data_IF_388472831097
#
_entry.id   IF_388472831097
#
_cell.length_a   1.000
_cell.length_b   1.000
_cell.length_c   1.000
_cell.angle_alpha   90.00
_cell.angle_beta   90.00
_cell.angle_gamma   90.00
#
_symmetry.space_group_name_H-M   'P 1'
#
loop_
_entity.id
_entity.type
_entity.pdbx_description
1 polymer ?
#
# COMPACT_ATOMS: atom_id res chain seq x y z
N UNK A 1 62.61 18.74 -35.67
CA UNK A 1 61.07 18.84 -35.05
C UNK A 1 60.78 17.55 -34.04
N UNK A 2 60.30 17.29 -33.29
CA UNK A 2 60.29 16.23 -32.56
C UNK A 2 59.09 16.19 -31.98
N UNK A 3 58.03 15.74 -31.83
CA UNK A 3 57.12 15.25 -31.47
C UNK A 3 56.01 13.76 -31.73
N UNK A 4 56.73 12.54 -31.00
CA UNK A 4 56.16 12.61 -29.59
C UNK A 4 54.94 11.58 -29.85
N UNK A 5 54.94 9.71 -29.58
CA UNK A 5 54.13 8.48 -30.16
C UNK A 5 52.83 8.97 -28.56
N UNK A 6 52.01 8.20 -28.68
CA UNK A 6 50.70 8.29 -27.68
C UNK A 6 51.21 7.98 -26.45
N UNK A 7 50.74 8.20 -24.99
CA UNK A 7 50.82 7.71 -24.13
C UNK A 7 49.16 6.73 -23.47
N UNK A 8 49.52 5.63 -24.21
CA UNK A 8 48.91 4.31 -23.08
C UNK A 8 48.88 4.81 -21.88
N UNK A 9 47.33 4.65 -21.22
CA UNK A 9 47.78 4.77 -19.99
C UNK A 9 46.83 4.17 -19.30
N UNK A 10 46.84 3.16 -18.28
CA UNK A 10 46.18 1.68 -17.94
C UNK A 10 44.67 1.57 -17.30
N UNK A 11 44.30 0.58 -17.87
CA UNK A 11 42.61 0.33 -17.31
C UNK A 11 43.25 0.18 -15.41
N UNK A 12 42.89 0.80 -15.44
CA UNK A 12 42.64 1.08 -13.51
C UNK A 12 41.03 0.46 -13.22
N UNK A 13 41.45 -0.75 -13.35
CA UNK A 13 40.18 -1.59 -12.41
C UNK A 13 39.83 -1.19 -11.19
N UNK A 14 38.44 -0.28 -10.96
CA UNK A 14 38.09 0.02 -9.61
C UNK A 14 36.98 -0.24 -9.19
N UNK A 15 37.02 -2.01 -8.95
CA UNK A 15 35.24 -2.47 -8.41
C UNK A 15 35.03 -1.29 -7.09
N UNK A 16 33.86 -0.56 -7.30
CA UNK A 16 33.35 0.01 -6.52
C UNK A 16 31.95 -0.34 -6.69
N UNK A 17 31.80 -1.11 -5.87
CA UNK A 17 30.17 -1.55 -5.54
C UNK A 17 29.78 -0.16 -5.19
N UNK A 18 28.46 0.28 -5.48
CA UNK A 18 28.40 1.58 -4.91
C UNK A 18 26.67 1.87 -5.70
N UNK A 19 25.77 1.68 -4.59
CA UNK A 19 23.95 2.09 -5.35
C UNK A 19 24.17 3.63 -6.12
N UNK A 20 23.97 3.09 -7.47
CA UNK A 20 23.93 4.36 -8.21
C UNK A 20 22.22 4.56 -8.22
N UNK A 21 21.86 5.18 -7.31
CA UNK A 21 19.90 6.00 -7.73
C UNK A 21 20.24 6.81 -8.62
N UNK A 22 18.91 6.24 -9.63
CA UNK A 22 18.00 8.02 -10.28
C UNK A 22 18.90 8.90 -11.34
N UNK A 23 18.45 8.77 -12.03
CA UNK A 23 18.77 9.56 -13.63
C UNK A 23 19.55 9.60 -14.76
N UNK A 24 19.17 8.76 -15.91
CA UNK A 24 19.87 9.32 -17.03
C UNK A 24 21.04 9.22 -17.09
N UNK A 25 21.36 7.97 -18.04
CA UNK A 25 22.21 8.15 -19.05
C UNK A 25 21.74 7.25 -20.19
N UNK A 26 21.16 7.12 -20.98
CA UNK A 26 20.81 6.35 -22.36
C UNK A 26 21.85 5.99 -22.86
N UNK A 27 22.89 4.83 -22.89
CA UNK A 27 23.61 4.35 -24.22
C UNK A 27 24.19 2.77 -23.94
N UNK A 28 23.67 1.92 -24.58
CA UNK A 28 24.07 0.18 -25.08
C UNK A 28 22.72 -0.07 -24.84
N UNK A 29 22.35 -0.38 -26.41
CA UNK A 29 21.85 -1.91 -26.64
C UNK A 29 21.79 -1.79 -28.27
N UNK A 30 23.21 -2.19 -28.38
CA UNK A 30 23.41 -3.12 -29.79
C UNK A 30 23.29 -4.17 -29.70
N UNK A 31 22.03 -4.59 -29.97
CA UNK A 31 21.72 -5.90 -30.72
C UNK A 31 21.99 -7.57 -29.58
N UNK A 32 20.82 -7.51 -29.04
CA UNK A 32 20.16 -9.24 -28.81
C UNK A 32 18.90 -8.58 -27.54
N UNK A 33 17.95 -9.82 -28.27
CA UNK A 33 16.71 -10.04 -27.03
C UNK A 33 16.88 -9.83 -25.86
N UNK A 34 17.13 -8.23 -25.59
CA UNK A 34 16.45 -8.56 -23.91
C UNK A 34 14.86 -7.81 -23.83
N UNK A 35 13.46 -8.27 -24.55
CA UNK A 35 12.48 -8.43 -23.71
C UNK A 35 12.37 -7.38 -22.23
N UNK A 36 13.41 -6.25 -22.16
CA UNK A 36 12.64 -6.01 -20.95
C UNK A 36 11.43 -5.45 -21.50
N UNK A 37 9.90 -5.80 -21.06
CA UNK A 37 9.05 -5.49 -20.91
C UNK A 37 9.48 -5.64 -19.59
N UNK A 38 9.51 -4.22 -19.74
CA UNK A 38 9.31 -3.14 -18.38
C UNK A 38 7.93 -2.95 -17.89
N UNK A 39 7.01 -4.21 -17.81
CA UNK A 39 5.99 -4.09 -16.79
C UNK A 39 5.97 -4.02 -15.51
N UNK A 40 6.05 -2.56 -15.75
CA UNK A 40 6.21 -2.12 -14.30
C UNK A 40 4.99 -2.71 -13.55
N UNK A 41 5.51 -4.01 -12.57
CA UNK A 41 4.79 -4.14 -11.52
C UNK A 41 5.64 -3.04 -10.76
N UNK A 42 5.32 -1.63 -11.14
CA UNK A 42 5.77 -1.14 -9.70
C UNK A 42 3.93 -1.95 -8.55
N UNK A 43 4.74 -2.84 -8.53
CA UNK A 43 4.65 -3.03 -6.33
C UNK A 43 4.24 -1.56 -6.43
N UNK A 44 3.43 -0.76 -6.13
CA UNK A 44 3.58 0.25 -5.75
C UNK A 44 4.19 -0.05 -3.78
N UNK A 45 5.27 0.33 -3.63
CA UNK A 45 5.70 -0.49 -2.65
C UNK A 45 5.84 0.66 -1.88
N UNK A 46 4.60 1.21 -1.67
CA UNK A 46 4.21 2.61 -0.89
C UNK A 46 4.46 1.73 0.47
N UNK A 47 5.38 2.06 1.41
CA UNK A 47 6.21 1.14 2.97
C UNK A 47 5.70 -0.20 3.32
N UNK A 48 5.89 -1.39 1.66
CA UNK A 48 6.10 -2.74 2.29
C UNK A 48 4.91 -3.60 2.51
N UNK A 49 3.17 -3.33 2.55
CA UNK A 49 2.17 -3.79 2.49
C UNK A 49 1.53 -4.06 1.09
N UNK A 50 1.61 -5.17 0.40
CA UNK A 50 0.70 -5.36 -0.80
C UNK A 50 -0.61 -5.34 -0.79
N UNK A 51 -1.29 -4.94 -2.00
CA UNK A 51 -3.00 -4.71 -2.06
C UNK A 51 -3.51 -6.12 -1.66
N UNK A 52 -2.86 -7.22 -1.79
CA UNK A 52 -2.98 -8.70 -0.81
C UNK A 52 -3.35 -8.60 0.47
N UNK A 53 -2.17 -7.88 1.17
CA UNK A 53 -2.40 -7.40 2.50
C UNK A 53 -3.05 -6.68 3.33
N UNK A 54 -3.45 -5.75 2.53
CA UNK A 54 -4.98 -4.95 2.60
C UNK A 54 -5.79 -5.15 2.26
N UNK A 55 -6.12 -6.59 1.34
CA UNK A 55 -7.65 -6.96 1.11
C UNK A 55 -7.59 -7.88 2.41
N UNK A 56 -6.37 -9.19 3.06
CA UNK A 56 -6.90 -9.62 4.08
C UNK A 56 -7.11 -8.71 5.28
N UNK A 57 -6.67 -7.86 5.61
CA UNK A 57 -6.72 -6.60 6.76
C UNK A 57 -8.60 -6.62 6.56
N UNK A 58 -8.77 -5.85 5.57
CA UNK A 58 -10.12 -5.80 5.02
C UNK A 58 -10.98 -6.60 5.68
N UNK A 59 -10.96 -8.02 5.82
CA UNK A 59 -11.87 -8.94 5.02
C UNK A 59 -11.46 -9.31 7.18
N UNK A 60 -10.50 -8.99 8.12
CA UNK A 60 -10.59 -9.85 9.36
C UNK A 60 -11.14 -8.55 9.68
N UNK A 61 -11.33 -7.16 9.57
CA UNK A 61 -12.06 -6.03 10.02
C UNK A 61 -13.72 -6.33 9.72
N UNK A 62 -13.83 -7.44 8.48
CA UNK A 62 -15.26 -7.29 8.27
C UNK A 62 -16.06 -8.49 9.16
N UNK A 63 -14.92 -9.75 9.34
CA UNK A 63 -14.67 -10.66 10.27
C UNK A 63 -15.32 -10.29 11.91
N UNK A 64 -14.62 -9.34 12.10
CA UNK A 64 -14.66 -8.44 13.44
C UNK A 64 -16.02 -8.06 13.73
N UNK A 65 -16.56 -7.46 12.51
CA UNK A 65 -17.89 -6.52 12.98
C UNK A 65 -18.94 -7.74 13.06
N UNK A 66 -18.79 -8.67 12.02
CA UNK A 66 -19.72 -9.75 12.03
C UNK A 66 -20.00 -10.93 13.40
N UNK A 67 -18.69 -10.74 13.61
CA UNK A 67 -18.47 -11.64 15.50
C UNK A 67 -18.67 -10.57 16.74
N UNK A 68 -18.84 -9.30 16.42
CA UNK A 68 -18.77 -8.16 17.46
C UNK A 68 -20.09 -8.39 18.29
N UNK A 69 -20.99 -8.89 17.91
CA UNK A 69 -21.99 -8.78 18.62
C UNK A 69 -23.01 -7.24 19.07
N UNK A 70 -22.43 -6.43 17.95
CA UNK A 70 -23.31 -5.11 18.14
C UNK A 70 -24.31 -5.59 17.05
N UNK A 71 -25.47 -4.44 17.31
CA UNK A 71 -26.50 -4.73 16.79
C UNK A 71 -26.75 -4.35 15.42
N UNK A 72 -27.47 -5.73 14.79
CA UNK A 72 -27.52 -5.58 13.46
C UNK A 72 -27.36 -4.42 12.32
N UNK A 73 -28.27 -3.53 12.72
CA UNK A 73 -28.56 -2.05 11.85
C UNK A 73 -27.10 -1.80 11.99
N UNK A 74 -26.10 -1.31 12.81
CA UNK A 74 -24.84 -0.68 13.34
C UNK A 74 -24.04 -1.62 12.27
N UNK A 75 -23.86 -3.45 12.19
CA UNK A 75 -23.32 -3.95 11.94
C UNK A 75 -23.22 -3.84 10.17
N UNK A 76 -24.74 -3.88 9.71
CA UNK A 76 -25.10 -3.74 8.20
C UNK A 76 -24.17 -1.94 7.55
N UNK A 77 -24.40 -0.79 8.35
CA UNK A 77 -24.13 -0.24 7.78
C UNK A 77 -22.44 0.07 7.83
N UNK A 78 -21.47 -0.73 9.13
CA UNK A 78 -20.18 -0.65 8.95
C UNK A 78 -19.95 -1.72 7.96
N UNK A 79 -20.65 -2.49 7.77
CA UNK A 79 -20.21 -3.88 6.38
C UNK A 79 -20.47 -3.15 5.02
N UNK A 80 -21.50 -2.34 4.97
CA UNK A 80 -21.46 -1.29 3.70
C UNK A 80 -20.55 -0.56 3.26
N UNK A 81 -19.91 -0.11 4.15
CA UNK A 81 -18.86 0.97 3.76
C UNK A 81 -17.55 0.27 3.68
N UNK A 82 -17.53 -0.67 4.05
CA UNK A 82 -16.36 -1.58 4.11
C UNK A 82 -15.97 -2.82 2.98
N UNK A 83 -17.48 -3.47 2.95
CA UNK A 83 -17.52 -3.94 1.04
C UNK A 83 -17.20 -2.83 0.02
N UNK A 84 -17.71 -1.43 0.03
CA UNK A 84 -16.93 -0.57 -0.73
C UNK A 84 -15.59 -0.28 -0.77
N UNK A 85 -14.78 -0.14 0.17
CA UNK A 85 -13.69 -0.51 0.21
C UNK A 85 -12.63 -1.48 -0.24
N UNK A 86 -13.58 -2.82 0.05
CA UNK A 86 -12.97 -3.94 -0.09
C UNK A 86 -12.93 -4.21 -1.67
N UNK A 87 -13.81 -3.73 -2.06
CA UNK A 87 -14.39 -3.73 -3.74
C UNK A 87 -13.52 -2.58 -4.50
N UNK A 88 -13.22 -2.10 -3.75
CA UNK A 88 -12.11 -0.54 -4.92
C UNK A 88 -10.48 -1.16 -4.34
N UNK A 89 -10.25 -1.95 -3.14
CA UNK A 89 -9.00 -2.48 -2.95
C UNK A 89 -8.78 -3.89 -3.92
N UNK A 90 -10.13 -4.60 -4.35
CA UNK A 90 -9.92 -6.06 -5.01
C UNK A 90 -10.16 -5.72 -6.53
N UNK A 91 -10.32 -4.39 -6.95
CA UNK A 91 -10.46 -3.34 -8.46
C UNK A 91 -8.75 -3.63 -8.61
N UNK A 92 -7.88 -2.97 -7.68
CA UNK A 92 -6.67 -2.75 -7.97
C UNK A 92 -5.81 -4.16 -7.89
N UNK A 93 -5.93 -5.03 -7.63
CA UNK A 93 -5.68 -6.49 -7.55
C UNK A 93 -6.17 -7.43 -8.65
N UNK A 94 -7.10 -6.54 -9.33
CA UNK A 94 -7.91 -6.95 -10.70
C UNK A 94 -7.56 -6.80 -11.63
N UNK A 95 -6.91 -5.74 -12.11
CA UNK A 95 -6.99 -4.84 -13.31
C UNK A 95 -5.84 -3.90 -13.20
N UNK A 96 -4.78 -4.53 -12.34
CA UNK A 96 -3.52 -3.54 -12.38
C UNK A 96 -3.84 -2.00 -12.62
N UNK A 97 -4.65 -1.43 -11.97
CA UNK A 97 -5.14 0.10 -11.92
C UNK A 97 -5.32 0.61 -10.49
N UNK A 98 -4.50 2.07 -10.28
CA UNK A 98 -4.28 2.17 -8.73
C UNK A 98 -5.21 2.05 -8.38
N UNK A 99 -5.12 1.68 -6.90
CA UNK A 99 -6.65 1.90 -6.17
C UNK A 99 -7.02 3.16 -6.09
N UNK A 100 -8.07 3.58 -5.60
CA UNK A 100 -8.60 4.56 -5.35
C UNK A 100 -8.36 4.81 -3.50
N UNK A 101 -6.88 4.88 -3.42
CA UNK A 101 -6.77 4.78 -1.98
C UNK A 101 -7.21 6.01 -1.03
N UNK A 102 -7.88 6.93 -1.71
CA UNK A 102 -8.76 8.30 -1.07
C UNK A 102 -10.17 7.99 -0.61
N UNK A 103 -10.96 7.04 -1.39
CA UNK A 103 -12.11 6.21 -1.70
C UNK A 103 -11.72 5.08 -0.52
N UNK A 104 -11.01 3.94 -0.39
CA UNK A 104 -10.88 3.01 0.62
C UNK A 104 -10.44 3.85 1.93
N UNK A 105 -9.68 5.06 2.01
CA UNK A 105 -9.51 5.94 3.28
C UNK A 105 -10.91 6.38 3.84
N UNK A 106 -11.40 7.05 2.79
CA UNK A 106 -13.13 7.65 3.19
C UNK A 106 -13.90 6.40 3.71
N UNK A 107 -14.14 5.89 3.04
CA UNK A 107 -14.94 4.48 3.72
C UNK A 107 -14.53 3.66 4.97
N UNK A 108 -13.28 3.94 4.86
CA UNK A 108 -12.80 3.29 6.38
C UNK A 108 -12.71 3.94 7.31
N UNK A 109 -12.52 5.57 7.20
CA UNK A 109 -13.18 6.43 8.35
C UNK A 109 -15.00 6.46 9.09
N UNK A 110 -15.43 6.27 7.83
CA UNK A 110 -16.88 6.07 8.23
C UNK A 110 -16.92 4.53 9.11
N UNK A 111 -16.29 3.42 8.84
CA UNK A 111 -16.52 2.34 9.57
C UNK A 111 -15.65 2.93 11.25
N UNK A 112 -14.44 3.83 11.44
CA UNK A 112 -13.91 3.76 12.60
C UNK A 112 -15.03 4.88 13.02
N UNK A 113 -15.48 6.23 12.53
CA UNK A 113 -16.00 6.27 13.17
C UNK A 113 -17.35 6.03 13.94
N UNK A 114 -18.02 5.13 12.84
CA UNK A 114 -19.53 4.67 13.37
C UNK A 114 -18.81 3.28 14.76
N UNK A 115 -17.48 2.50 14.38
CA UNK A 115 -17.09 1.80 15.67
C UNK A 115 -16.95 2.82 16.32
N UNK A 116 -16.00 4.00 16.91
CA UNK A 116 -15.97 4.36 17.56
C UNK A 116 -16.91 5.19 18.46
N UNK A 117 -18.10 5.63 17.38
CA UNK A 117 -19.64 6.11 18.45
C UNK A 117 -19.69 4.66 19.41
N UNK A 118 -20.07 3.78 18.81
CA UNK A 118 -20.57 2.36 19.14
C UNK A 118 -19.74 2.51 20.84
N UNK A 119 -18.10 2.61 20.59
CA UNK A 119 -17.65 1.82 21.77
C UNK A 119 -17.75 2.42 23.12
N UNK A 120 -18.84 3.76 23.34
CA UNK A 120 -18.74 4.41 23.80
C UNK A 120 -19.83 4.10 24.95
N UNK A 121 -21.06 3.23 24.31
CA UNK A 121 -22.31 2.79 24.49
C UNK A 121 -22.39 1.17 24.65
N UNK A 122 -21.31 0.44 24.08
CA UNK A 122 -21.14 -0.89 24.12
C UNK A 122 -20.10 -1.23 24.70
N UNK A 123 -20.13 -2.48 25.40
CA UNK A 123 -18.89 -3.23 26.08
C UNK A 123 -18.29 -4.10 24.36
N UNK A 124 -19.09 -4.61 23.83
CA UNK A 124 -18.98 -5.76 22.20
C UNK A 124 -17.93 -4.48 21.29
N UNK A 125 -19.10 -3.35 21.54
CA UNK A 125 -18.32 -2.30 20.70
C UNK A 125 -16.95 -2.06 20.84
N UNK A 126 -16.51 -1.81 22.34
CA UNK A 126 -15.04 -1.54 22.78
C UNK A 126 -14.04 -2.68 22.02
N UNK A 127 -14.22 -3.92 22.46
CA UNK A 127 -13.64 -5.25 21.68
C UNK A 127 -13.82 -4.69 20.35
N UNK A 128 -14.43 -4.48 19.67
CA UNK A 128 -14.23 -4.42 17.95
C UNK A 128 -13.45 -2.96 17.86
N UNK A 129 -13.74 -2.02 18.68
CA UNK A 129 -12.82 -0.96 18.28
C UNK A 129 -11.62 -1.28 18.55
N UNK A 130 -10.76 -1.72 19.56
CA UNK A 130 -9.84 -2.07 19.44
C UNK A 130 -8.92 -2.86 18.62
N UNK A 131 -9.83 -4.02 18.21
CA UNK A 131 -9.43 -4.99 16.81
C UNK A 131 -9.27 -3.84 15.66
N UNK A 132 -10.48 -3.12 15.47
CA UNK A 132 -10.24 -1.98 14.14
C UNK A 132 -9.33 -0.96 14.27
N UNK A 133 -9.09 -0.94 15.46
CA UNK A 133 -8.19 0.34 15.17
C UNK A 133 -6.76 -0.32 15.31
N UNK A 134 -6.22 -1.40 15.23
CA UNK A 134 -5.00 -2.13 15.16
C UNK A 134 -4.91 -2.12 13.35
N UNK A 135 -6.17 -2.79 12.99
CA UNK A 135 -6.25 -3.12 11.47
C UNK A 135 -5.79 -1.42 10.62
N UNK A 136 -6.72 -0.81 11.25
CA UNK A 136 -6.83 0.25 10.40
C UNK A 136 -5.16 1.46 10.87
N UNK A 137 -4.86 1.23 11.92
CA UNK A 137 -3.43 1.70 11.85
C UNK A 137 -2.52 0.87 11.40
N UNK A 138 -2.31 -0.50 10.48
CA UNK A 138 -1.72 -1.33 9.84
C UNK A 138 -1.96 -0.83 8.17
N UNK A 139 -3.34 -0.41 7.75
CA UNK A 139 -3.82 -0.11 6.78
C UNK A 139 -3.02 1.55 6.47
N UNK A 140 -3.38 2.33 7.43
CA UNK A 140 -2.92 3.76 7.56
C UNK A 140 -1.23 3.99 6.45
N UNK A 141 -0.66 3.47 6.71
CA UNK A 141 0.75 3.86 5.76
C UNK A 141 0.46 3.56 4.56
N UNK A 142 -0.20 2.22 3.95
CA UNK A 142 -0.62 2.07 2.85
C UNK A 142 -1.41 2.73 2.16
N UNK A 143 -2.29 3.43 2.69
CA UNK A 143 -3.13 4.74 2.26
C UNK A 143 -2.77 5.66 1.98
N UNK A 144 -1.31 5.79 2.68
CA UNK A 144 -0.90 7.33 2.83
C UNK A 144 -1.47 8.21 3.47
N UNK A 145 -1.82 7.82 4.53
CA UNK A 145 -2.83 8.84 6.00
C UNK A 145 -1.98 8.88 6.91
N UNK A 146 -2.18 9.75 8.10
CA UNK A 146 -2.20 9.58 9.61
C UNK A 146 -3.11 8.79 9.99
N UNK A 147 -2.43 7.93 11.26
CA UNK A 147 -3.66 7.23 12.00
C UNK A 147 -4.77 7.99 12.31
N UNK A 148 -4.62 9.30 13.23
CA UNK A 148 -5.69 10.25 13.76
C UNK A 148 -6.87 10.52 12.20
N UNK A 149 -6.35 10.18 10.84
CA UNK A 149 -6.89 10.60 10.43
C UNK A 149 -8.69 9.02 10.32
N UNK A 150 -8.18 7.99 11.43
CA UNK A 150 -9.46 7.61 12.04
C UNK A 150 -9.55 7.59 13.29
N UNK A 151 -9.08 8.69 13.80
CA UNK A 151 -9.46 8.92 15.21
C UNK A 151 -8.98 8.66 16.31
N UNK A 152 -7.97 7.69 16.14
CA UNK A 152 -6.82 7.14 16.63
C UNK A 152 -5.36 7.69 16.86
#
# INVERSE_FOLDING_TARGET
MFGKKPPENPTQSQSIGGNVTGSQVQMAQAGRDLTAVQLGDSDDQTQGMTISEVVQLLEKLETAIKSSGVAETEQEEMLDYLDAAKKEAKKEAAKKKEANKTLIGENLKQVSETMKNLQETSEAAKGLWQTGAEILKAIAPWLGVAVHFFGI
#
